data_IF_236487528381
#
_entry.id   IF_236487528381
#
_cell.length_a   1.000
_cell.length_b   1.000
_cell.length_c   1.000
_cell.angle_alpha   90.00
_cell.angle_beta   90.00
_cell.angle_gamma   90.00
#
_symmetry.space_group_name_H-M   'P 1'
#
loop_
_entity.id
_entity.type
_entity.pdbx_description
1 polymer ?
#
# COMPACT_ATOMS: atom_id res chain seq x y z
N UNK A 1 6.32 29.12 -11.13
CA UNK A 1 7.56 29.16 -10.06
C UNK A 1 6.95 28.20 -9.17
N UNK A 2 8.18 27.15 -9.92
CA UNK A 2 8.20 25.75 -8.88
C UNK A 2 8.53 25.82 -7.74
N UNK A 3 8.02 26.11 -6.65
CA UNK A 3 8.83 25.69 -5.04
C UNK A 3 9.86 24.60 -4.90
N UNK A 4 11.05 25.50 -4.68
CA UNK A 4 12.23 23.71 -4.37
C UNK A 4 11.89 23.21 -3.54
N UNK A 5 12.10 21.96 -3.86
CA UNK A 5 11.46 20.96 -2.95
C UNK A 5 13.00 21.04 -1.61
N UNK A 6 12.17 21.09 -0.26
CA UNK A 6 13.25 21.18 0.75
C UNK A 6 13.97 19.40 1.34
N UNK A 7 15.38 19.49 0.73
CA UNK A 7 15.83 18.28 1.25
C UNK A 7 16.36 18.14 2.58
N UNK A 8 16.04 16.70 2.46
CA UNK A 8 16.04 15.95 4.05
C UNK A 8 17.05 16.86 4.96
N UNK A 9 18.43 17.12 4.48
CA UNK A 9 19.17 17.94 5.35
C UNK A 9 18.27 19.43 5.98
N UNK A 10 17.57 19.86 5.07
CA UNK A 10 16.91 21.47 5.61
C UNK A 10 16.02 20.79 6.41
N UNK A 11 15.25 20.00 6.71
CA UNK A 11 13.63 19.67 7.43
C UNK A 11 14.75 18.88 9.27
N UNK A 12 15.93 18.43 9.33
CA UNK A 12 16.56 18.79 10.27
C UNK A 12 16.79 19.84 10.97
N UNK A 13 17.04 20.69 10.64
CA UNK A 13 17.83 22.12 11.05
C UNK A 13 16.50 22.77 11.29
N UNK A 14 15.23 22.68 11.09
CA UNK A 14 13.87 23.59 11.66
C UNK A 14 13.03 23.22 12.86
N UNK A 15 12.92 24.31 13.55
CA UNK A 15 11.90 24.17 15.20
C UNK A 15 10.91 23.20 14.64
N UNK A 16 10.50 22.52 15.67
CA UNK A 16 9.26 21.49 15.82
C UNK A 16 8.40 21.92 15.57
N UNK A 17 8.09 23.37 15.36
CA UNK A 17 6.58 23.56 14.75
C UNK A 17 6.92 23.70 13.34
N UNK A 18 8.08 24.35 12.62
CA UNK A 18 8.11 24.34 11.13
C UNK A 18 8.01 22.95 10.59
N UNK A 19 8.78 21.91 11.45
CA UNK A 19 8.67 20.98 10.83
C UNK A 19 7.29 20.75 10.63
N UNK A 20 6.71 20.41 11.68
CA UNK A 20 5.35 20.22 11.66
C UNK A 20 4.20 20.96 10.64
N UNK A 21 4.65 22.43 10.64
CA UNK A 21 4.28 22.85 9.17
C UNK A 21 4.47 22.52 7.61
N UNK A 22 5.89 22.26 7.69
CA UNK A 22 5.96 21.14 6.64
C UNK A 22 5.41 20.12 6.17
N UNK A 23 5.80 19.69 7.16
CA UNK A 23 5.01 17.43 6.78
C UNK A 23 3.27 18.07 6.68
N UNK A 24 2.54 18.98 6.99
CA UNK A 24 1.26 18.98 6.61
C UNK A 24 1.12 19.93 5.72
N UNK A 25 2.20 20.66 5.10
CA UNK A 25 2.11 21.00 3.58
C UNK A 25 2.27 20.73 2.82
N UNK A 26 3.22 19.20 2.98
CA UNK A 26 3.31 17.74 1.65
C UNK A 26 1.46 17.23 1.69
N UNK A 27 0.97 17.27 2.57
CA UNK A 27 -0.37 16.94 2.63
C UNK A 27 -1.70 17.32 1.66
N UNK A 28 -1.87 15.74 0.97
CA UNK A 28 -2.83 16.19 -0.62
C UNK A 28 -3.91 16.50 -0.26
N UNK A 29 -4.59 17.02 0.86
CA UNK A 29 -5.28 17.38 1.62
C UNK A 29 -5.43 19.17 1.68
N UNK A 30 -4.28 19.33 1.35
CA UNK A 30 -3.79 21.11 1.49
C UNK A 30 -3.14 21.25 0.73
N UNK A 31 -2.34 20.51 -0.42
CA UNK A 31 -1.25 20.56 -1.48
C UNK A 31 -1.71 19.41 -2.66
N UNK A 32 -2.31 19.98 -3.68
CA UNK A 32 -2.34 18.48 -5.10
C UNK A 32 -1.39 18.25 -5.45
N UNK A 33 0.28 18.54 -5.19
CA UNK A 33 0.97 18.25 -5.55
C UNK A 33 1.78 16.91 -4.64
N UNK A 34 2.04 16.21 -5.64
CA UNK A 34 2.71 14.50 -5.52
C UNK A 34 4.40 14.83 -6.17
N UNK A 35 4.94 15.46 -6.38
CA UNK A 35 5.79 15.54 -7.25
C UNK A 35 7.42 15.92 -6.27
N UNK A 36 7.08 15.93 -4.77
CA UNK A 36 8.87 15.87 -4.19
C UNK A 36 8.63 14.70 -3.00
N UNK A 37 9.00 13.61 -3.76
CA UNK A 37 9.29 12.54 -3.30
C UNK A 37 10.06 12.20 -2.21
N UNK A 38 11.30 12.95 -2.36
CA UNK A 38 12.05 13.48 -1.08
C UNK A 38 11.29 13.89 0.21
N UNK A 39 10.61 14.63 0.26
CA UNK A 39 9.44 14.97 1.21
C UNK A 39 8.77 14.00 1.62
N UNK A 40 8.10 13.55 0.59
CA UNK A 40 7.19 11.97 0.95
C UNK A 40 8.18 11.30 1.37
N UNK A 41 9.38 10.67 1.56
CA UNK A 41 9.89 9.72 2.26
C UNK A 41 10.44 10.45 3.45
N UNK A 42 10.84 11.70 3.77
CA UNK A 42 10.94 12.31 5.08
C UNK A 42 9.77 11.83 5.86
N UNK A 43 8.09 12.24 5.39
CA UNK A 43 6.89 11.94 6.49
C UNK A 43 7.15 10.52 6.31
N UNK A 44 7.27 9.14 5.58
CA UNK A 44 7.31 8.06 6.08
C UNK A 44 8.70 8.24 7.21
N UNK A 45 9.65 8.65 7.34
CA UNK A 45 10.67 8.52 8.51
C UNK A 45 10.17 9.13 9.41
N UNK A 46 9.68 10.54 9.79
CA UNK A 46 9.05 11.00 10.67
C UNK A 46 7.96 10.37 11.28
N UNK A 47 6.92 9.78 10.56
CA UNK A 47 5.93 8.77 10.84
C UNK A 47 6.53 7.20 12.05
N UNK A 48 7.87 7.34 11.62
CA UNK A 48 8.37 6.28 12.27
C UNK A 48 9.14 6.75 13.67
N UNK A 49 9.79 7.71 13.19
CA UNK A 49 10.97 8.08 14.23
C UNK A 49 10.83 9.30 14.82
N UNK A 50 9.52 10.34 14.07
CA UNK A 50 9.85 11.72 14.95
C UNK A 50 9.01 12.05 16.48
N UNK A 51 8.75 12.89 16.93
CA UNK A 51 8.00 13.10 18.17
C UNK A 51 6.72 13.03 17.89
N UNK A 52 5.82 12.94 19.10
CA UNK A 52 4.29 12.98 19.08
C UNK A 52 3.88 13.59 18.04
N UNK A 53 4.01 14.77 17.91
CA UNK A 53 3.51 15.89 17.30
C UNK A 53 4.02 15.87 15.76
N UNK A 54 4.68 14.99 14.98
CA UNK A 54 5.13 14.87 13.90
C UNK A 54 4.93 13.39 13.16
N UNK A 55 4.92 12.60 14.39
CA UNK A 55 4.16 11.24 14.32
C UNK A 55 2.78 11.27 13.44
N UNK A 56 2.17 11.89 14.34
CA UNK A 56 0.51 12.35 13.85
C UNK A 56 0.41 13.55 12.65
N UNK A 57 1.01 13.88 12.81
CA UNK A 57 0.91 14.51 11.35
C UNK A 57 1.40 14.04 9.80
N UNK A 58 2.45 13.05 9.90
CA UNK A 58 3.27 12.71 9.23
C UNK A 58 1.72 11.56 8.77
N UNK A 59 1.20 10.68 9.89
CA UNK A 59 0.58 10.21 9.95
C UNK A 59 -0.95 9.94 8.92
N UNK A 60 -1.05 11.44 9.11
CA UNK A 60 -1.98 12.23 8.75
C UNK A 60 -2.54 11.87 7.36
N UNK A 61 -0.56 12.89 6.68
CA UNK A 61 -0.51 13.11 5.36
C UNK A 61 -0.60 11.56 4.43
N UNK A 62 -0.08 10.38 5.16
CA UNK A 62 0.03 9.49 4.44
C UNK A 62 -0.91 8.93 4.41
N UNK A 63 -2.01 8.80 5.67
CA UNK A 63 -3.61 8.06 5.32
C UNK A 63 -4.01 9.04 4.37
N UNK A 64 -4.19 10.03 4.41
CA UNK A 64 -4.83 10.84 2.98
C UNK A 64 -3.95 10.81 1.56
N UNK A 65 -2.54 10.23 1.98
CA UNK A 65 -2.66 9.83 0.42
C UNK A 65 -2.51 8.43 -0.03
N UNK A 66 -2.94 7.59 0.96
CA UNK A 66 -3.69 6.36 0.64
C UNK A 66 -5.11 6.36 0.38
N UNK A 67 -5.90 7.00 0.47
CA UNK A 67 -7.06 7.73 0.64
C UNK A 67 -7.11 8.13 -0.82
N UNK A 68 -6.34 9.17 -1.63
CA UNK A 68 -6.10 10.09 -2.73
C UNK A 68 -5.77 8.88 -3.84
N UNK A 69 -4.73 7.65 -3.36
CA UNK A 69 -4.60 6.98 -4.37
C UNK A 69 -5.87 5.86 -4.74
N UNK A 70 -6.89 5.63 -4.31
CA UNK A 70 -7.85 4.87 -4.55
C UNK A 70 -8.70 5.78 -5.95
N UNK A 71 -8.20 7.19 -5.70
CA UNK A 71 -9.61 7.83 -6.71
C UNK A 71 -8.37 8.47 -7.64
N UNK A 72 -7.16 8.62 -8.13
CA UNK A 72 -6.39 9.07 -8.97
C UNK A 72 -4.87 8.50 -9.08
N UNK A 73 -4.66 8.54 -10.63
CA UNK A 73 -3.52 7.72 -10.93
C UNK A 73 -2.29 8.39 -10.61
N UNK A 74 -1.47 9.48 -10.23
CA UNK A 74 -0.57 10.23 -9.67
C UNK A 74 -0.15 10.01 -9.00
N UNK A 75 -1.08 9.69 -7.49
CA UNK A 75 -1.23 9.33 -6.00
C UNK A 75 -0.97 8.10 -5.73
N UNK A 76 -1.09 7.06 -7.06
CA UNK A 76 -0.94 5.89 -7.24
C UNK A 76 0.50 5.65 -7.05
N UNK A 77 0.85 6.25 -8.70
CA UNK A 77 2.34 6.16 -8.73
C UNK A 77 3.27 6.15 -7.72
N UNK A 78 2.67 7.60 -7.16
CA UNK A 78 3.73 8.15 -6.01
C UNK A 78 3.79 7.11 -4.83
N UNK A 79 2.64 6.35 -4.78
CA UNK A 79 3.17 5.34 -3.87
C UNK A 79 3.52 4.00 -4.11
N UNK A 80 3.89 3.91 -5.34
CA UNK A 80 4.47 2.74 -6.60
C UNK A 80 5.98 2.67 -5.86
N UNK A 81 6.70 4.52 -5.95
CA UNK A 81 7.92 5.16 -5.91
C UNK A 81 7.95 4.79 -4.61
N UNK A 82 7.16 5.13 -3.47
CA UNK A 82 7.44 4.90 -1.88
C UNK A 82 7.01 3.52 -1.32
N UNK A 83 7.26 2.56 -2.24
CA UNK A 83 6.68 1.29 -1.56
C UNK A 83 7.38 0.53 -0.57
N UNK A 84 8.72 0.92 -1.06
CA UNK A 84 9.76 0.36 0.27
C UNK A 84 9.38 1.42 1.08
N UNK A 85 9.15 2.51 1.80
CA UNK A 85 9.00 2.77 2.52
C UNK A 85 7.74 2.70 3.72
N UNK A 86 6.28 2.59 2.46
CA UNK A 86 5.67 2.21 3.09
C UNK A 86 5.39 0.96 4.02
N UNK A 87 6.06 -0.16 3.36
CA UNK A 87 6.35 -1.91 3.38
C UNK A 87 6.97 -1.70 5.24
N UNK A 88 8.24 -0.98 4.75
CA UNK A 88 8.76 -0.64 6.27
C UNK A 88 8.13 0.36 7.76
N UNK A 89 7.40 1.19 7.22
CA UNK A 89 6.30 1.97 7.95
C UNK A 89 5.25 1.02 8.65
N UNK A 90 4.49 0.09 7.52
CA UNK A 90 3.40 -0.68 8.44
C UNK A 90 4.32 -2.26 8.71
N UNK A 91 5.18 -2.19 8.90
CA UNK A 91 6.34 -3.38 9.62
C UNK A 91 6.20 -3.30 10.84
N UNK A 92 6.60 -2.03 11.14
CA UNK A 92 6.17 -1.22 12.78
C UNK A 92 4.90 -1.19 13.40
N UNK A 93 4.72 -1.83 14.40
CA UNK A 93 3.17 -1.97 14.79
C UNK A 93 2.46 -0.53 15.41
N UNK A 94 3.50 0.12 15.96
CA UNK A 94 3.01 1.69 16.22
C UNK A 94 2.94 2.56 15.38
N UNK A 95 3.82 2.61 14.34
CA UNK A 95 3.93 4.43 13.14
C UNK A 95 2.10 3.04 12.15
N UNK A 96 2.32 1.46 11.86
CA UNK A 96 1.07 1.28 11.36
C UNK A 96 -0.25 1.92 12.00
N UNK A 97 -0.30 1.64 13.32
CA UNK A 97 -1.31 1.87 14.15
C UNK A 97 -1.84 3.07 13.80
N UNK A 98 -0.63 4.02 14.12
CA UNK A 98 -0.65 5.49 14.01
C UNK A 98 -1.45 5.98 12.38
N UNK A 99 -0.86 5.54 11.95
CA UNK A 99 -1.90 6.06 10.09
C UNK A 99 -3.24 5.39 10.42
N UNK A 100 -3.25 3.73 10.64
CA UNK A 100 -4.15 3.54 10.68
C UNK A 100 -5.47 3.94 11.15
N UNK A 101 -5.12 4.66 12.01
CA UNK A 101 -5.91 5.22 13.40
C UNK A 101 -6.62 6.51 12.48
N UNK A 102 -5.79 6.85 11.75
CA UNK A 102 -5.91 8.47 11.05
C UNK A 102 -6.84 8.04 10.02
N UNK A 103 -6.70 6.88 9.35
CA UNK A 103 -7.55 7.00 8.24
C UNK A 103 -9.30 6.08 8.99
N UNK A 104 -8.75 5.79 10.29
CA UNK A 104 -10.45 5.74 10.97
C UNK A 104 -11.17 7.06 11.03
N UNK A 105 -10.57 7.92 11.44
CA UNK A 105 -10.93 9.17 12.21
C UNK A 105 -11.50 9.93 10.81
N UNK A 106 -10.31 9.69 9.66
CA UNK A 106 -10.79 10.56 8.68
C UNK A 106 -12.13 10.25 7.69
N UNK A 107 -12.51 9.23 7.72
CA UNK A 107 -13.43 8.30 6.66
C UNK A 107 -12.89 7.69 6.10
N UNK A 108 -11.23 7.50 5.82
CA UNK A 108 -10.48 6.77 4.57
C UNK A 108 -10.96 5.36 5.04
N UNK A 109 -11.20 4.73 6.31
CA UNK A 109 -11.17 3.56 6.46
C UNK A 109 -12.50 3.10 7.12
N UNK A 110 -13.70 2.49 6.56
CA UNK A 110 -14.78 2.05 7.80
C UNK A 110 -14.47 1.59 8.72
N UNK A 111 -15.45 1.25 10.06
CA UNK A 111 -15.06 0.94 11.11
C UNK A 111 -14.94 -0.44 11.01
N UNK A 112 -13.60 -1.51 11.29
CA UNK A 112 -13.22 -2.39 11.00
C UNK A 112 -12.28 -2.47 10.15
N UNK A 113 -12.23 -2.06 8.96
CA UNK A 113 -11.29 -1.79 7.92
C UNK A 113 -10.08 -1.82 8.29
N UNK A 114 -9.49 -1.08 9.28
CA UNK A 114 -8.01 -0.65 8.84
C UNK A 114 -7.19 -1.91 9.11
N UNK A 115 -7.55 -2.60 10.31
CA UNK A 115 -6.77 -3.65 10.68
C UNK A 115 -6.85 -5.37 9.47
N UNK A 116 -7.74 -4.95 8.91
CA UNK A 116 -8.49 -6.36 8.11
C UNK A 116 -8.25 -6.48 6.86
N UNK A 117 -8.05 -4.86 6.12
CA UNK A 117 -8.22 -4.63 4.98
C UNK A 117 -7.03 -4.31 4.42
N UNK A 118 -5.33 -3.75 5.14
CA UNK A 118 -4.35 -3.20 4.85
C UNK A 118 -3.60 -4.54 3.89
N UNK A 119 -3.22 -5.93 4.38
CA UNK A 119 -3.11 -6.60 3.98
C UNK A 119 -3.64 -7.19 2.49
N UNK A 120 -5.46 -6.95 3.21
CA UNK A 120 -5.92 -7.38 1.98
C UNK A 120 -6.12 -6.05 0.21
N UNK A 121 -5.50 -5.15 1.02
CA UNK A 121 -5.69 -4.20 -0.24
C UNK A 121 -4.63 -3.85 -0.87
N UNK A 122 -3.30 -4.60 -0.55
CA UNK A 122 -1.83 -4.73 -0.62
C UNK A 122 -1.73 -6.04 -1.66
N UNK A 123 -2.16 -7.04 -0.86
CA UNK A 123 -1.77 -8.41 -1.63
C UNK A 123 -2.56 -8.35 -2.83
N UNK A 124 -3.35 -8.32 -3.23
CA UNK A 124 -3.82 -8.55 -4.13
C UNK A 124 -3.49 -7.56 -6.00
N UNK A 125 -3.11 -6.52 -5.12
CA UNK A 125 -2.39 -5.12 -6.36
C UNK A 125 -1.10 -5.84 -6.86
N UNK A 126 -0.42 -6.23 -6.14
CA UNK A 126 0.91 -6.47 -6.06
C UNK A 126 1.29 -7.67 -6.93
N UNK A 127 0.45 -8.86 -7.03
CA UNK A 127 0.61 -10.27 -7.58
C UNK A 127 0.68 -9.86 -9.08
N UNK A 128 1.58 -9.44 -9.80
CA UNK A 128 1.64 -9.08 -11.47
C UNK A 128 2.85 -10.12 -12.38
N UNK A 129 3.22 -10.85 -11.48
CA UNK A 129 4.53 -11.92 -11.83
C UNK A 129 3.68 -13.26 -11.18
N UNK A 130 3.99 -14.37 -12.63
CA UNK A 130 3.93 -15.64 -12.32
C UNK A 130 4.07 -15.74 -11.01
N UNK A 131 5.55 -16.15 -10.75
CA UNK A 131 6.28 -16.22 -9.29
C UNK A 131 5.54 -15.96 -8.25
N UNK A 132 4.79 -14.69 -8.17
CA UNK A 132 4.54 -14.35 -6.92
C UNK A 132 2.75 -14.65 -6.39
N UNK A 133 1.83 -14.87 -7.98
CA UNK A 133 0.76 -15.60 -7.89
C UNK A 133 1.39 -17.30 -7.30
N UNK A 134 2.14 -17.76 -7.60
CA UNK A 134 2.51 -19.66 -7.28
C UNK A 134 3.09 -19.30 -5.83
N UNK A 135 3.76 -18.48 -5.04
CA UNK A 135 4.25 -17.81 -4.24
C UNK A 135 2.78 -17.66 -2.84
N UNK A 136 2.18 -16.86 -3.77
CA UNK A 136 0.64 -16.79 -2.90
C UNK A 136 -0.26 -17.74 -2.74
N UNK A 137 -0.47 -18.51 -3.96
CA UNK A 137 -1.31 -19.68 -3.81
C UNK A 137 -0.49 -20.86 -2.75
N UNK A 138 1.12 -20.89 -2.86
CA UNK A 138 1.27 -22.14 -1.98
C UNK A 138 1.39 -21.57 -0.43
N UNK A 139 1.33 -20.18 -0.33
CA UNK A 139 1.07 -20.02 1.45
C UNK A 139 -0.64 -19.60 1.92
N UNK A 140 -1.25 -20.02 0.81
CA UNK A 140 -2.92 -19.33 1.41
C UNK A 140 -3.19 -20.72 1.34
N UNK A 141 -2.98 -21.58 0.33
CA UNK A 141 -4.06 -23.36 0.28
C UNK A 141 -3.07 -23.60 1.36
N UNK A 142 -2.30 -23.34 2.04
CA UNK A 142 -0.85 -24.14 2.54
C UNK A 142 -0.37 -25.53 2.11
N UNK A 143 -0.18 -25.52 0.58
CA UNK A 143 0.27 -26.52 -0.19
C UNK A 143 1.42 -27.03 0.27
N UNK A 144 1.33 -28.50 1.05
CA UNK A 144 2.32 -29.56 0.92
C UNK A 144 3.58 -29.56 0.14
N UNK A 145 4.70 -29.79 0.29
CA UNK A 145 5.81 -29.30 -0.94
C UNK A 145 5.53 -30.25 -1.87
N UNK A 146 4.93 -31.41 -2.11
CA UNK A 146 4.69 -32.27 -3.72
C UNK A 146 3.24 -32.28 -3.89
N UNK A 147 2.61 -31.10 -3.33
CA UNK A 147 1.50 -30.34 -4.23
C UNK A 147 1.02 -29.06 -4.81
N UNK A 148 2.68 -28.46 -4.24
CA UNK A 148 3.04 -26.66 -4.62
C UNK A 148 2.54 -26.74 -6.10
N UNK A 149 2.20 -25.38 -6.41
CA UNK A 149 1.97 -24.92 -7.54
C UNK A 149 3.52 -24.38 -7.89
N UNK A 150 4.05 -23.93 -8.59
CA UNK A 150 5.33 -23.60 -9.33
C UNK A 150 4.91 -22.79 -10.29
N UNK A 151 6.02 -21.55 -10.69
CA UNK A 151 5.58 -20.60 -11.92
C UNK A 151 4.68 -20.97 -13.07
N UNK A 152 5.49 -22.21 -13.93
CA UNK A 152 4.97 -22.77 -14.96
C UNK A 152 3.80 -23.49 -15.25
N UNK A 153 3.28 -23.63 -13.67
CA UNK A 153 1.76 -24.36 -13.90
C UNK A 153 0.76 -23.54 -14.26
N UNK A 154 0.19 -24.52 -15.01
CA UNK A 154 -0.73 -23.62 -15.62
C UNK A 154 -2.27 -22.93 -15.24
N UNK A 155 -2.52 -23.27 -13.96
CA UNK A 155 -3.45 -22.24 -13.32
C UNK A 155 -2.18 -20.69 -12.84
N UNK A 156 -1.46 -21.20 -12.70
CA UNK A 156 -0.39 -19.89 -11.88
C UNK A 156 -0.45 -18.60 -13.56
N UNK A 157 -0.34 -19.67 -14.68
CA UNK A 157 0.29 -18.96 -16.05
C UNK A 157 -1.47 -17.90 -15.83
N UNK A 158 -2.56 -18.68 -16.23
CA UNK A 158 -3.98 -17.79 -16.25
C UNK A 158 -4.44 -17.37 -15.23
N UNK A 159 -3.73 -17.34 -13.77
CA UNK A 159 -4.57 -16.57 -12.62
C UNK A 159 -3.49 -14.97 -13.20
N UNK A 160 -2.42 -15.36 -13.40
CA UNK A 160 -1.48 -14.18 -13.41
C UNK A 160 -2.18 -12.85 -14.86
N UNK A 161 -2.49 -13.94 -15.95
CA UNK A 161 -2.95 -13.08 -16.61
C UNK A 161 -4.36 -12.44 -16.36
N UNK A 162 -5.50 -13.29 -15.90
CA UNK A 162 -6.59 -12.88 -15.19
C UNK A 162 -6.35 -11.65 -14.31
N UNK A 163 -5.62 -11.55 -13.18
CA UNK A 163 -4.75 -10.59 -12.89
C UNK A 163 -4.80 -9.59 -13.31
N UNK A 164 -4.05 -9.15 -14.45
CA UNK A 164 -3.37 -8.82 -15.46
C UNK A 164 -4.19 -7.98 -16.02
N UNK A 165 -5.10 -8.73 -16.88
CA UNK A 165 -6.60 -7.77 -17.37
C UNK A 165 -7.34 -7.27 -16.33
N UNK A 166 -7.98 -7.76 -15.41
CA UNK A 166 -8.37 -7.23 -14.05
C UNK A 166 -7.86 -5.70 -14.28
N UNK A 167 -6.61 -5.64 -13.63
CA UNK A 167 -5.65 -4.30 -13.25
C UNK A 167 -5.94 -3.39 -14.55
N UNK A 168 -5.52 -3.68 -15.53
CA UNK A 168 -5.47 -3.22 -16.38
C UNK A 168 -6.94 -2.89 -17.16
N UNK A 169 -7.99 -3.23 -17.07
CA UNK A 169 -9.32 -3.01 -17.78
C UNK A 169 -10.25 -2.18 -16.61
N UNK A 170 -10.19 -2.67 -15.53
CA UNK A 170 -10.95 -2.30 -14.38
C UNK A 170 -10.43 -1.62 -13.05
N UNK A 171 -9.73 -1.11 -13.33
CA UNK A 171 -8.12 -0.19 -12.48
C UNK A 171 -8.85 -0.08 -11.21
N UNK A 172 -9.80 0.59 -10.93
CA UNK A 172 -10.85 0.87 -10.08
C UNK A 172 -11.55 0.04 -9.07
N UNK A 173 -12.14 -1.22 -9.81
CA UNK A 173 -12.70 -2.18 -9.40
C UNK A 173 -11.41 -2.88 -8.38
N UNK A 174 -11.91 -3.29 -6.92
CA UNK A 174 -11.29 -3.67 -5.69
C UNK A 174 -11.54 -5.68 -6.62
N UNK A 175 -10.37 -5.95 -6.48
CA UNK A 175 -10.63 -7.89 -6.84
C UNK A 175 -10.22 -8.36 -4.85
N UNK A 176 -11.41 -8.99 -4.42
CA UNK A 176 -11.28 -9.79 -2.79
C UNK A 176 -10.28 -10.75 -3.77
N UNK A 177 -9.78 -10.89 -1.97
CA UNK A 177 -9.35 -12.39 -2.07
C UNK A 177 -9.71 -13.65 -2.39
N UNK A 178 -10.92 -13.74 -2.03
CA UNK A 178 -12.04 -14.73 -2.31
C UNK A 178 -12.34 -14.72 -3.86
N UNK A 179 -12.68 -13.74 -4.39
CA UNK A 179 -12.74 -14.06 -5.61
C UNK A 179 -11.68 -14.72 -6.67
N UNK A 180 -10.03 -14.19 -5.99
CA UNK A 180 -9.16 -14.80 -6.64
C UNK A 180 -9.11 -16.37 -5.94
N UNK A 181 -9.73 -16.91 -5.08
CA UNK A 181 -9.41 -18.42 -4.43
C UNK A 181 -10.49 -18.88 -5.33
N UNK A 182 -11.64 -18.16 -5.38
CA UNK A 182 -12.59 -19.06 -6.42
C UNK A 182 -12.28 -18.84 -7.81
N UNK A 183 -12.00 -18.25 -8.51
CA UNK A 183 -11.31 -17.83 -9.63
C UNK A 183 -10.23 -19.67 -10.03
N UNK A 184 -8.97 -19.73 -8.89
CA UNK A 184 -7.86 -20.24 -9.02
C UNK A 184 -8.66 -21.78 -8.81
N UNK A 185 -10.11 -22.21 -7.69
CA UNK A 185 -10.74 -23.08 -8.04
C UNK A 185 -11.53 -23.63 -9.43
N UNK A 186 -11.80 -22.73 -9.64
CA UNK A 186 -12.52 -22.63 -10.98
C UNK A 186 -11.49 -23.72 -12.32
N UNK A 187 -10.35 -22.59 -12.32
CA UNK A 187 -9.02 -23.10 -13.16
C UNK A 187 -8.32 -24.32 -12.14
N UNK A 188 -8.75 -24.78 -11.43
CA UNK A 188 -7.76 -26.18 -10.98
C UNK A 188 -8.90 -26.47 -9.62
N UNK A 189 -9.62 -27.49 -9.95
CA UNK A 189 -10.37 -27.74 -8.22
C UNK A 189 -9.72 -28.82 -7.54
N UNK A 190 -9.16 -29.82 -8.09
CA UNK A 190 -8.07 -30.24 -7.68
C UNK A 190 -6.65 -29.97 -6.43
N UNK A 191 -6.59 -28.74 -6.28
CA UNK A 191 -6.04 -28.18 -5.47
C UNK A 191 -6.88 -27.71 -4.35
N UNK A 192 -7.92 -27.83 -4.15
CA UNK A 192 -9.13 -27.44 -3.29
C UNK A 192 -9.48 -29.08 -2.05
N UNK A 193 -9.94 -29.59 -3.19
CA UNK A 193 -10.17 -31.58 -2.93
C UNK A 193 -8.85 -31.54 -1.81
N UNK A 194 -9.02 -31.80 -0.33
CA UNK A 194 -8.70 -32.37 0.31
C UNK A 194 -8.20 -33.63 0.12
#
# INVERSE_FOLDING_TARGET
MAKRSKTNKQVEHMDLLDRRRFLRGLCPCRTNSSDDIEGWKELFNRARYGSYSERRAAAHSIGTLLGKAQQAAQYRELLLQLKNELDALMDDRKSASDVLGVMKKHGHAHKGAARKNYRRAYSVFAIQTPTEVANWLNERLALKARKRVTTDSKIVRNLARWLEHRTTFQPTRKTSEDEIIERARQLQPSLFSA
#
